data_IF_176796540825
#
_entry.id   IF_176796540825
#
_cell.length_a   1.000
_cell.length_b   1.000
_cell.length_c   1.000
_cell.angle_alpha   90.00
_cell.angle_beta   90.00
_cell.angle_gamma   90.00
#
_symmetry.space_group_name_H-M   'P 1'
#
loop_
_entity.id
_entity.type
_entity.pdbx_description
1 polymer ?
#
# COMPACT_ATOMS: atom_id res chain seq x y z
N UNK A 1 21.62 -13.65 14.97
CA UNK A 1 20.53 -12.54 14.58
C UNK A 1 19.51 -12.12 15.68
N UNK A 2 19.67 -11.15 15.81
CA UNK A 2 19.17 -10.62 16.86
C UNK A 2 17.48 -10.13 16.20
N UNK A 3 16.57 -10.52 16.93
CA UNK A 3 15.12 -10.13 16.83
C UNK A 3 15.29 -8.51 16.93
N UNK A 4 15.25 -7.56 15.80
CA UNK A 4 14.93 -6.28 16.08
C UNK A 4 13.56 -5.62 17.28
N UNK A 5 13.73 -4.99 17.78
CA UNK A 5 12.58 -4.56 18.72
C UNK A 5 11.52 -4.35 17.58
N UNK A 6 10.35 -4.41 18.00
CA UNK A 6 9.03 -3.95 17.42
C UNK A 6 9.24 -2.18 17.49
N UNK A 7 9.74 -1.52 18.22
CA UNK A 7 10.24 -0.01 18.24
C UNK A 7 10.85 0.11 16.83
N UNK A 8 11.48 -0.61 16.35
CA UNK A 8 12.84 -0.49 15.16
C UNK A 8 12.27 -0.30 14.40
N UNK A 9 10.60 -0.56 14.20
CA UNK A 9 9.39 -0.60 12.62
C UNK A 9 9.55 1.07 12.22
N UNK A 10 9.39 1.24 10.93
CA UNK A 10 8.85 2.52 10.34
C UNK A 10 7.68 1.96 10.58
N UNK A 11 6.86 2.64 11.48
CA UNK A 11 5.88 2.92 11.27
C UNK A 11 5.12 4.76 10.33
N UNK A 12 4.15 4.25 9.77
CA UNK A 12 3.38 5.52 9.31
C UNK A 12 1.74 5.72 9.33
N UNK A 13 1.57 6.94 9.81
CA UNK A 13 0.09 7.02 10.48
C UNK A 13 -0.15 7.95 9.34
N UNK A 14 -1.47 7.53 8.49
CA UNK A 14 -2.11 7.89 7.41
C UNK A 14 -3.74 8.12 7.40
N UNK A 15 -4.14 8.82 6.66
CA UNK A 15 -5.65 8.81 6.81
C UNK A 15 -6.23 8.01 6.03
N UNK A 16 -6.97 7.12 5.60
CA UNK A 16 -7.21 6.23 4.72
C UNK A 16 -9.07 6.48 4.08
N UNK A 17 -9.54 6.90 3.38
CA UNK A 17 -10.40 7.04 2.78
C UNK A 17 -10.56 6.17 1.16
N UNK A 18 -12.14 5.46 1.67
CA UNK A 18 -12.30 4.20 0.85
C UNK A 18 -13.08 4.41 -0.25
N UNK A 19 -13.83 3.91 -1.06
CA UNK A 19 -14.43 4.19 -2.01
C UNK A 19 -15.84 4.19 -1.62
N UNK A 20 -16.26 3.34 -0.69
CA UNK A 20 -17.36 3.46 0.37
C UNK A 20 -17.84 5.14 0.67
N UNK A 21 -16.69 5.83 0.68
CA UNK A 21 -16.92 7.03 1.36
C UNK A 21 -16.33 7.00 2.88
N UNK A 22 -16.23 5.49 3.67
CA UNK A 22 -15.72 5.25 5.00
C UNK A 22 -13.95 6.41 5.02
N UNK A 23 -13.50 7.22 5.83
CA UNK A 23 -12.70 7.47 6.28
C UNK A 23 -12.05 7.51 8.01
N UNK A 24 -11.04 6.98 7.67
CA UNK A 24 -9.95 6.39 9.02
C UNK A 24 -9.13 6.78 9.23
N UNK A 25 -8.46 7.09 10.49
CA UNK A 25 -7.08 7.10 10.82
C UNK A 25 -6.12 5.73 10.85
N UNK A 26 -5.23 5.57 10.08
CA UNK A 26 -4.48 3.98 10.39
C UNK A 26 -2.81 4.10 10.62
N UNK A 27 -2.38 3.52 11.04
CA UNK A 27 -1.29 3.10 11.53
C UNK A 27 -0.83 1.82 10.72
N UNK A 28 0.03 1.98 9.54
CA UNK A 28 0.62 1.04 8.58
C UNK A 28 2.18 1.00 9.13
N UNK A 29 2.53 -0.37 8.53
CA UNK A 29 4.27 -0.38 8.37
C UNK A 29 4.48 -0.20 6.98
N UNK A 30 5.47 0.80 7.23
CA UNK A 30 6.30 1.01 5.26
C UNK A 30 7.38 -0.08 5.50
N UNK A 31 7.00 -0.39 4.73
CA UNK A 31 7.46 -2.03 4.30
C UNK A 31 8.22 -1.96 2.56
N UNK A 32 8.98 -0.84 2.77
CA UNK A 32 9.74 -0.96 0.63
C UNK A 32 10.36 -2.42 0.40
N UNK A 33 10.24 -3.57 1.21
CA UNK A 33 10.02 -4.96 0.65
C UNK A 33 9.15 -5.54 0.03
N UNK A 34 7.97 -4.93 0.47
CA UNK A 34 6.70 -5.55 0.24
C UNK A 34 6.29 -4.98 -1.53
N UNK A 35 5.82 -6.08 -1.64
CA UNK A 35 5.44 -5.91 -3.16
C UNK A 35 4.00 -5.58 -3.22
N UNK A 36 2.91 -5.34 -2.35
CA UNK A 36 1.76 -5.27 -2.54
C UNK A 36 1.22 -4.03 -0.91
N UNK A 37 0.60 -3.58 -1.03
CA UNK A 37 0.39 -2.45 -0.23
C UNK A 37 -0.80 -4.09 0.30
N UNK A 38 -1.16 -3.89 2.19
CA UNK A 38 -2.05 -4.74 2.29
C UNK A 38 -3.05 -4.66 3.17
N UNK A 39 -3.57 -4.92 3.89
CA UNK A 39 -4.44 -4.55 5.06
C UNK A 39 -5.34 -5.85 5.59
N UNK A 40 -4.94 -5.49 7.32
CA UNK A 40 -5.47 -7.25 8.23
C UNK A 40 -7.13 -7.01 7.87
N UNK A 41 -7.55 -8.24 8.00
CA UNK A 41 -9.17 -8.42 7.55
C UNK A 41 -10.07 -7.90 8.65
N UNK A 42 -9.76 -8.40 9.77
CA UNK A 42 -10.62 -8.03 11.31
C UNK A 42 -10.26 -6.56 11.34
N UNK A 43 -8.90 -5.95 10.94
CA UNK A 43 -9.21 -4.28 10.97
C UNK A 43 -9.90 -3.59 9.93
N UNK A 44 -9.71 -4.48 8.30
CA UNK A 44 -10.75 -4.09 7.38
C UNK A 44 -12.09 -3.81 7.74
N UNK A 45 -12.49 -5.29 8.37
CA UNK A 45 -13.75 -5.30 8.73
C UNK A 45 -14.24 -4.57 9.62
N UNK A 46 -13.61 -4.31 10.32
CA UNK A 46 -14.38 -3.28 11.65
C UNK A 46 -13.91 -1.93 11.62
N UNK A 47 -13.43 -1.36 10.40
CA UNK A 47 -13.85 0.01 9.61
C UNK A 47 -14.88 -0.05 8.81
N UNK A 48 -15.31 -0.78 8.26
CA UNK A 48 -16.14 -1.05 7.38
C UNK A 48 -15.83 -0.61 5.91
N UNK A 49 -14.34 -1.41 5.69
CA UNK A 49 -13.42 -1.19 4.50
C UNK A 49 -14.22 -2.20 2.96
N UNK A 50 -14.44 -3.25 3.70
CA UNK A 50 -14.81 -4.56 2.83
C UNK A 50 -15.98 -4.26 1.85
N UNK A 51 -16.59 -3.47 2.08
CA UNK A 51 -18.17 -3.10 2.01
C UNK A 51 -18.33 -2.88 0.10
N UNK A 52 -17.28 -2.64 -0.58
CA UNK A 52 -17.30 -2.44 -1.67
C UNK A 52 -15.54 -3.10 -2.44
N UNK A 53 -15.71 -4.32 -2.24
CA UNK A 53 -14.59 -4.60 -2.86
C UNK A 53 -14.31 -5.48 -4.26
N UNK A 54 -13.43 -5.55 -4.61
CA UNK A 54 -12.92 -6.43 -5.45
C UNK A 54 -12.63 -8.00 -5.58
N UNK A 55 -13.14 -8.96 -6.16
CA UNK A 55 -12.48 -10.39 -6.36
C UNK A 55 -10.92 -10.19 -5.54
N UNK A 56 -10.75 -11.33 -4.35
CA UNK A 56 -9.18 -11.09 -4.29
C UNK A 56 -8.25 -11.68 -5.10
N UNK A 57 -7.14 -10.94 -5.26
CA UNK A 57 -5.99 -11.20 -5.98
C UNK A 57 -4.65 -12.20 -5.28
N UNK A 58 -4.17 -13.18 -6.23
CA UNK A 58 -3.37 -14.36 -5.77
C UNK A 58 -2.26 -13.62 -5.66
N UNK A 59 -1.13 -13.81 -5.04
CA UNK A 59 -0.25 -13.49 -4.47
C UNK A 59 0.68 -14.41 -3.96
N UNK A 60 1.94 -14.03 -3.87
CA UNK A 60 3.00 -15.52 -3.36
C UNK A 60 3.13 -14.42 -2.44
N UNK A 61 3.37 -15.49 -0.73
CA UNK A 61 3.59 -15.24 0.61
C UNK A 61 5.07 -15.32 0.11
N UNK A 62 6.13 -14.82 1.92
CA UNK A 62 7.21 -14.82 2.38
C UNK A 62 8.01 -16.40 2.08
N UNK A 63 6.68 -16.85 2.35
CA UNK A 63 7.05 -18.07 2.98
C UNK A 63 7.10 -19.20 1.47
N UNK A 64 6.92 -18.65 0.27
CA UNK A 64 6.67 -19.02 -1.26
C UNK A 64 5.46 -19.25 -1.40
N UNK A 65 4.35 -19.77 -0.74
CA UNK A 65 3.00 -20.42 -0.97
C UNK A 65 2.55 -19.51 -1.58
N UNK A 66 1.79 -19.61 -2.47
CA UNK A 66 0.88 -19.00 -3.19
C UNK A 66 -0.42 -18.85 -2.56
N UNK A 67 -0.74 -17.52 -1.98
CA UNK A 67 -1.98 -17.85 -1.11
C UNK A 67 -2.96 -16.14 -1.94
N UNK A 68 -4.33 -16.14 -1.66
CA UNK A 68 -5.01 -15.39 -2.27
C UNK A 68 -5.51 -14.18 -1.16
N UNK A 69 -5.85 -13.14 -1.54
CA UNK A 69 -6.48 -11.81 -0.80
C UNK A 69 -7.79 -12.52 -0.61
N UNK A 70 -8.24 -12.14 0.88
CA UNK A 70 -10.28 -12.29 0.88
C UNK A 70 -10.89 -11.27 -0.27
N UNK A 71 -9.91 -9.88 -0.23
CA UNK A 71 -11.05 -8.69 -0.82
C UNK A 71 -9.85 -7.69 -1.75
N UNK A 72 -9.90 -7.25 -2.12
CA UNK A 72 -9.13 -5.63 -2.53
C UNK A 72 -10.16 -5.15 -2.62
N UNK A 73 -9.54 -3.89 -2.01
CA UNK A 73 -9.99 -2.53 -1.99
C UNK A 73 -9.05 -1.53 -2.10
N UNK A 74 -9.47 -0.64 -2.26
CA UNK A 74 -9.18 1.04 -3.10
C UNK A 74 -9.41 2.61 -1.96
N UNK A 75 -8.00 2.80 -1.65
CA UNK A 75 -8.19 3.92 -0.67
C UNK A 75 -7.35 4.75 -1.31
N UNK A 76 -7.89 6.04 -0.85
CA UNK A 76 -7.09 7.39 -0.79
C UNK A 76 -6.30 7.41 0.22
N UNK A 77 -4.69 7.39 0.31
CA UNK A 77 -3.81 7.13 1.09
C UNK A 77 -3.31 8.67 1.10
N UNK A 78 -3.71 9.09 2.29
CA UNK A 78 -2.86 10.41 2.83
C UNK A 78 -2.05 10.69 3.56
N UNK A 79 -0.88 10.76 3.78
CA UNK A 79 0.37 10.93 4.19
C UNK A 79 1.19 12.23 4.31
N UNK A 80 1.00 13.48 5.52
CA UNK A 80 1.54 14.57 5.07
C UNK A 80 0.91 15.74 4.28
N UNK A 81 -0.17 15.31 4.36
CA UNK A 81 -0.97 16.47 2.85
C UNK A 81 -0.60 15.28 1.59
N UNK A 82 -0.21 14.33 1.25
CA UNK A 82 0.24 13.57 -0.26
C UNK A 82 -0.69 12.48 0.12
N UNK A 83 -1.94 12.86 -0.88
CA UNK A 83 -2.66 12.28 -1.09
C UNK A 83 -2.88 11.26 -2.40
N UNK A 84 -2.61 9.72 -2.59
CA UNK A 84 -2.72 9.03 -3.80
C UNK A 84 -3.40 7.83 -3.55
N UNK A 85 -4.05 7.90 -4.37
CA UNK A 85 -5.43 6.24 -4.49
C UNK A 85 -4.38 5.50 -4.78
N UNK A 86 -4.62 4.30 -3.97
CA UNK A 86 -3.73 2.96 -3.55
C UNK A 86 -5.18 1.38 -3.78
N UNK A 87 -4.53 0.68 -4.35
CA UNK A 87 -5.01 -0.64 -4.39
C UNK A 87 -4.57 -1.28 -2.58
N UNK A 88 -5.15 -1.98 -1.84
CA UNK A 88 -4.79 -2.76 -0.95
C UNK A 88 -5.66 -4.30 -0.98
N UNK A 89 -4.27 -5.69 -0.76
CA UNK A 89 -5.28 -6.64 -0.70
C UNK A 89 -5.55 -6.83 0.90
N UNK A 90 -6.46 -7.42 0.65
CA UNK A 90 -7.03 -7.56 2.42
C UNK A 90 -6.77 -9.05 2.65
N UNK A 91 -5.42 -9.22 3.25
CA UNK A 91 -5.37 -10.58 4.52
C UNK A 91 -5.26 -10.76 5.42
N UNK A 92 -5.57 -12.15 5.85
CA UNK A 92 -5.83 -12.58 7.40
C UNK A 92 -4.54 -12.64 7.54
N UNK A 93 -3.63 -11.50 8.32
CA UNK A 93 -2.08 -11.53 8.78
C UNK A 93 -2.31 -12.34 10.45
N UNK A 94 -1.45 -13.60 11.06
CA UNK A 94 -1.77 -13.49 12.14
C UNK A 94 -0.83 -12.56 13.01
N UNK A 95 -0.17 -11.48 12.42
CA UNK A 95 0.45 -10.29 13.46
C UNK A 95 -0.64 -9.07 13.66
N UNK A 96 -0.87 -8.99 15.20
CA UNK A 96 -2.21 -8.42 15.28
C UNK A 96 -1.87 -6.67 15.83
N UNK A 97 -0.60 -6.51 15.58
CA UNK A 97 -0.14 -5.10 16.02
C UNK A 97 0.40 -4.14 14.68
N UNK A 98 -0.44 -4.32 13.33
CA UNK A 98 -0.36 -3.27 12.03
C UNK A 98 -1.98 -3.49 11.82
N UNK A 99 -2.30 -2.05 11.05
CA UNK A 99 -3.63 -2.13 10.35
C UNK A 99 -3.20 -2.78 8.89
N UNK A 100 -1.74 -2.56 8.81
CA UNK A 100 -1.43 -3.27 7.79
C UNK A 100 -0.24 -2.75 6.62
N UNK A 101 0.48 -2.76 5.89
CA UNK A 101 1.65 -2.61 5.58
C UNK A 101 1.10 -1.67 4.07
N UNK A 102 2.25 -0.24 4.05
CA UNK A 102 2.56 0.27 2.62
C UNK A 102 3.33 -0.33 2.29
N UNK A 103 3.17 -1.03 1.45
CA UNK A 103 4.46 -1.60 0.40
C UNK A 103 4.55 -0.59 -1.07
N UNK A 104 5.77 -1.28 -1.60
CA UNK A 104 6.84 -0.50 -2.62
C UNK A 104 6.05 -0.07 -3.86
N UNK A 105 4.37 -0.27 -3.93
CA UNK A 105 3.58 0.43 -4.63
C UNK A 105 3.39 1.62 -4.51
N UNK A 106 2.55 2.00 -2.94
CA UNK A 106 2.67 3.67 -2.83
C UNK A 106 4.12 4.31 -2.39
N UNK A 107 5.32 3.56 -1.71
CA UNK A 107 6.92 4.34 -2.17
C UNK A 107 7.51 4.96 -3.06
N UNK A 108 7.16 3.96 -4.39
CA UNK A 108 7.08 4.35 -5.69
C UNK A 108 6.29 5.50 -5.81
N UNK A 109 4.51 5.79 -6.00
CA UNK A 109 3.80 6.47 -6.33
C UNK A 109 4.33 7.85 -5.47
N UNK A 110 4.72 7.57 -4.38
CA UNK A 110 5.24 8.97 -3.40
C UNK A 110 6.54 9.93 -3.23
N UNK A 111 7.55 8.80 -4.34
CA UNK A 111 9.08 8.94 -4.45
C UNK A 111 9.33 9.26 -3.07
N UNK A 112 9.06 8.43 -2.22
CA UNK A 112 9.61 8.31 -0.72
C UNK A 112 10.75 8.03 -0.11
N UNK A 113 11.75 9.44 0.21
CA UNK A 113 12.56 8.90 0.75
C UNK A 113 12.56 8.89 2.35
N UNK A 114 13.51 7.69 2.55
CA UNK A 114 13.81 7.30 4.32
C UNK A 114 15.04 7.70 4.44
N UNK A 115 15.18 8.70 5.30
CA UNK A 115 16.00 9.42 6.07
C UNK A 115 16.32 8.92 7.59
N UNK A 116 16.96 7.81 7.37
CA UNK A 116 17.14 7.16 8.81
C UNK A 116 18.32 8.01 9.73
N UNK A 117 17.87 9.20 9.51
CA UNK A 117 19.39 10.15 10.56
C UNK A 117 18.50 10.43 11.90
N UNK A 118 19.21 11.56 12.31
CA UNK A 118 19.06 11.70 13.44
C UNK A 118 17.27 11.98 14.60
N UNK A 119 16.55 11.68 13.36
CA UNK A 119 15.23 12.37 13.69
C UNK A 119 14.40 10.85 13.23
N UNK A 120 14.60 10.05 13.03
CA UNK A 120 13.30 8.70 12.22
C UNK A 120 12.30 9.43 11.45
N UNK A 121 12.96 10.12 10.48
CA UNK A 121 11.55 11.09 9.75
C UNK A 121 11.49 10.46 8.16
N UNK A 122 10.32 10.26 8.17
CA UNK A 122 10.03 9.98 6.77
C UNK A 122 9.69 11.03 5.88
N UNK A 123 10.75 11.91 4.82
CA UNK A 123 9.96 12.55 3.71
C UNK A 123 9.57 11.91 2.68
N UNK A 124 8.07 12.12 2.58
CA UNK A 124 7.40 11.99 1.16
C UNK A 124 7.16 13.36 0.28
N UNK A 125 7.21 13.16 -0.99
CA UNK A 125 7.13 14.50 -1.84
C UNK A 125 6.31 13.64 -2.98
N UNK A 126 5.34 14.52 -3.23
CA UNK A 126 4.72 14.01 -4.51
C UNK A 126 5.28 14.14 -6.02
N UNK A 127 5.22 13.26 -6.57
CA UNK A 127 5.63 12.96 -7.95
C UNK A 127 4.82 14.32 -9.06
N UNK A 128 4.89 15.35 -9.07
CA UNK A 128 4.33 16.25 -10.01
C UNK A 128 5.38 15.62 -11.12
N UNK A 129 5.43 14.32 -11.73
CA UNK A 129 5.86 14.12 -12.80
C UNK A 129 4.72 14.51 -14.40
N UNK A 130 4.46 15.88 -14.85
CA UNK A 130 4.58 16.15 -16.14
C UNK A 130 5.56 15.50 -17.25
N UNK A 131 4.59 14.03 -17.24
CA UNK A 131 5.42 13.71 -18.79
C UNK A 131 5.40 14.94 -20.23
N UNK A 132 6.75 15.08 -20.35
CA UNK A 132 6.34 15.14 -21.70
C UNK A 132 5.57 14.55 -22.69
N UNK A 133 4.62 15.35 -23.15
CA UNK A 133 4.13 14.89 -24.35
C UNK A 133 5.21 14.29 -25.64
N UNK A 134 5.21 13.23 -25.88
CA UNK A 134 6.00 12.64 -26.46
C UNK A 134 7.22 11.79 -26.59
N UNK A 135 7.40 11.63 -24.70
CA UNK A 135 8.40 10.85 -24.33
C UNK A 135 7.53 9.19 -24.44
N UNK A 136 8.83 7.74 -24.78
CA UNK A 136 8.31 6.74 -24.91
C UNK A 136 7.92 5.58 -24.12
N UNK A 137 7.66 6.48 -22.41
CA UNK A 137 6.65 5.91 -21.47
C UNK A 137 5.45 6.65 -22.06
N UNK A 138 5.26 7.46 -22.76
CA UNK A 138 3.69 7.87 -22.75
C UNK A 138 3.35 6.79 -23.86
N UNK A 139 3.82 5.78 -24.38
CA UNK A 139 3.12 5.24 -25.90
C UNK A 139 2.94 4.10 -25.33
N UNK A 140 3.50 3.71 -24.17
CA UNK A 140 2.89 2.53 -23.75
C UNK A 140 2.05 2.64 -22.55
N UNK A 141 1.45 3.49 -22.13
CA UNK A 141 0.17 3.86 -21.21
C UNK A 141 -1.00 3.68 -22.62
N UNK A 142 -0.80 3.81 -23.71
CA UNK A 142 -1.72 3.87 -24.64
C UNK A 142 -2.23 2.88 -25.34
N UNK A 143 -1.28 1.17 -24.89
CA UNK A 143 -1.65 -0.21 -25.43
C UNK A 143 -1.81 -1.05 -24.52
N UNK A 144 -2.77 -0.98 -23.71
CA UNK A 144 -3.30 -2.65 -23.47
C UNK A 144 -4.59 -2.48 -23.12
N UNK A 145 -5.54 -2.35 -23.72
CA UNK A 145 -6.97 -3.46 -23.36
C UNK A 145 -6.35 -4.74 -23.56
N UNK A 146 -6.44 -5.47 -22.59
CA UNK A 146 -6.38 -6.80 -22.58
C UNK A 146 -5.34 -7.43 -21.46
N UNK A 147 -5.81 -8.19 -20.31
CA UNK A 147 -5.51 -9.21 -19.75
C UNK A 147 -4.39 -10.31 -20.07
N UNK A 148 -3.38 -10.38 -19.59
CA UNK A 148 -2.75 -11.65 -19.63
C UNK A 148 -2.50 -12.29 -18.65
N UNK A 149 -3.38 -13.41 -18.22
CA UNK A 149 -2.43 -14.37 -17.23
C UNK A 149 -1.51 -15.59 -17.87
N UNK A 150 -0.59 -15.69 -16.83
CA UNK A 150 0.05 -17.07 -16.70
C UNK A 150 -0.55 -18.01 -16.18
#
# INVERSE_FOLDING_TARGET
MRAGRLDDLMWVQCTLTFTNGTQVTAKLLLDTGAMANVLNVPWAMGVGALDQVSPGTEYRSVDGQLKRSIANVLANVNVGGVAITQEFLCINDPNPHSNGILGMPWARACNVAVDLGSANTITVRHLHRALPQGSPAYRDHARHPGLELH
#
